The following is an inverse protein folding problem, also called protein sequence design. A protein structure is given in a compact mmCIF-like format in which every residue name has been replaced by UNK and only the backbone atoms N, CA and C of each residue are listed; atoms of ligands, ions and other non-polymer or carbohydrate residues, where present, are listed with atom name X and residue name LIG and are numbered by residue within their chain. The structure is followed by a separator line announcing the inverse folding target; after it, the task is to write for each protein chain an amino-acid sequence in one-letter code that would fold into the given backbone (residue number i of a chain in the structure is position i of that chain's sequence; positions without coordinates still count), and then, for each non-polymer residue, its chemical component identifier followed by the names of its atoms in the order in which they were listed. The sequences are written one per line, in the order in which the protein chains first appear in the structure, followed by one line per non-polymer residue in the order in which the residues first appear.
data_IF_852603815733
#
_entry.id   IF_852603815733
#
_cell.length_a   1.000
_cell.length_b   1.000
_cell.length_c   1.000
_cell.angle_alpha   90.00
_cell.angle_beta   90.00
_cell.angle_gamma   90.00
#
_symmetry.space_group_name_H-M   'P 1'
#
loop_
_entity.id
_entity.type
_entity.pdbx_description
1 polymer ?
#
# COMPACT_ATOMS: atom_id res chain seq x y z
N UNK A 1 -28.16 -48.77 -4.07
CA UNK A 1 -28.09 -47.51 -3.67
C UNK A 1 -27.30 -47.25 -3.83
N UNK A 2 -26.31 -46.68 -4.63
CA UNK A 2 -25.01 -45.83 -4.99
C UNK A 2 -24.56 -44.65 -4.70
N UNK A 3 -23.36 -45.26 -4.30
CA UNK A 3 -22.66 -43.29 -3.57
C UNK A 3 -21.92 -43.31 -4.37
N UNK A 4 -21.82 -42.90 -5.43
CA UNK A 4 -20.88 -41.90 -6.21
C UNK A 4 -19.79 -40.89 -5.39
N UNK A 5 -18.39 -41.36 -5.17
CA UNK A 5 -17.17 -40.78 -4.51
C UNK A 5 -16.51 -39.65 -5.66
N UNK A 6 -17.38 -38.18 -5.29
CA UNK A 6 -16.47 -37.22 -6.41
C UNK A 6 -14.86 -37.19 -6.33
N UNK A 7 -14.06 -37.97 -7.30
CA UNK A 7 -12.73 -37.60 -7.08
C UNK A 7 -12.58 -35.86 -7.12
N UNK A 8 -12.00 -35.27 -6.25
CA UNK A 8 -11.15 -34.10 -5.57
C UNK A 8 -9.73 -34.09 -7.20
N UNK A 9 -10.12 -33.34 -8.17
CA UNK A 9 -8.67 -33.03 -8.96
C UNK A 9 -7.71 -32.55 -8.44
N UNK A 10 -6.47 -33.35 -8.70
CA UNK A 10 -5.16 -32.93 -8.28
C UNK A 10 -4.46 -31.78 -8.53
N UNK A 11 -4.00 -31.23 -7.05
CA UNK A 11 -3.53 -29.68 -7.08
C UNK A 11 -2.91 -29.32 -8.35
N UNK A 12 -3.02 -28.02 -9.27
CA UNK A 12 -1.93 -27.08 -9.72
C UNK A 12 -0.41 -27.41 -9.41
N UNK A 13 0.42 -27.72 -10.33
CA UNK A 13 1.49 -27.62 -10.11
C UNK A 13 2.35 -26.42 -10.28
N UNK A 14 3.55 -26.24 -10.09
CA UNK A 14 4.35 -24.71 -10.66
C UNK A 14 4.47 -24.81 -11.68
N UNK A 15 4.26 -25.63 -12.31
CA UNK A 15 4.03 -25.96 -14.26
C UNK A 15 2.98 -25.33 -14.58
N UNK A 16 1.92 -25.95 -14.14
CA UNK A 16 0.33 -25.36 -14.89
C UNK A 16 0.18 -24.11 -14.58
N UNK A 17 0.51 -23.25 -13.37
CA UNK A 17 0.32 -21.98 -12.87
C UNK A 17 0.90 -21.03 -14.22
N UNK A 18 2.47 -21.56 -14.58
CA UNK A 18 2.76 -20.67 -15.37
C UNK A 18 2.78 -20.90 -17.24
N UNK A 19 1.80 -21.94 -17.15
CA UNK A 19 1.26 -22.43 -18.86
C UNK A 19 -0.01 -21.69 -18.52
N UNK A 20 -1.21 -21.64 -17.48
CA UNK A 20 -2.07 -20.68 -17.41
C UNK A 20 -1.90 -19.27 -18.06
N UNK A 21 -0.27 -18.44 -17.96
CA UNK A 21 -0.44 -16.66 -18.62
C UNK A 21 0.43 -17.48 -19.89
N UNK A 22 0.85 -18.39 -20.28
CA UNK A 22 0.97 -18.55 -21.68
C UNK A 22 0.18 -19.06 -22.99
N UNK A 23 -1.19 -18.98 -22.82
CA UNK A 23 -2.35 -19.59 -23.62
C UNK A 23 -2.94 -18.44 -24.30
N UNK A 24 -2.52 -17.79 -25.12
CA UNK A 24 -3.17 -16.79 -25.75
C UNK A 24 -2.55 -16.72 -27.24
N UNK A 25 -2.93 -17.02 -28.18
CA UNK A 25 -2.94 -16.95 -29.85
C UNK A 25 -1.63 -17.85 -30.37
N UNK A 26 -1.83 -18.07 -30.90
CA UNK A 26 -0.87 -18.63 -32.55
C UNK A 26 -0.66 -20.22 -32.87
N UNK A 27 -1.77 -20.34 -34.23
CA UNK A 27 -1.46 -21.69 -34.35
C UNK A 27 -0.10 -21.76 -35.14
N UNK A 28 0.56 -23.44 -35.21
CA UNK A 28 1.75 -23.39 -36.35
C UNK A 28 2.60 -24.09 -35.62
N UNK A 29 2.56 -25.57 -36.07
CA UNK A 29 3.46 -26.48 -36.38
C UNK A 29 4.22 -27.39 -35.25
N UNK A 30 4.19 -28.51 -35.09
CA UNK A 30 4.75 -29.48 -34.20
C UNK A 30 5.94 -30.33 -34.92
N UNK A 31 7.41 -29.85 -34.40
CA UNK A 31 8.31 -31.30 -34.31
C UNK A 31 8.67 -30.72 -33.07
N UNK A 32 8.66 -32.46 -32.92
CA UNK A 32 8.93 -33.24 -31.38
C UNK A 32 10.30 -32.94 -31.66
N UNK A 33 11.22 -32.87 -30.82
CA UNK A 33 12.94 -32.92 -29.87
C UNK A 33 12.70 -32.99 -28.93
N UNK A 34 13.39 -34.60 -28.26
CA UNK A 34 13.48 -35.34 -27.48
C UNK A 34 14.36 -34.55 -26.33
N UNK A 35 14.09 -34.64 -25.13
CA UNK A 35 14.51 -33.83 -23.74
C UNK A 35 15.94 -34.29 -23.85
N UNK A 36 17.18 -32.96 -24.17
CA UNK A 36 18.42 -33.20 -23.66
C UNK A 36 18.24 -32.55 -22.23
N UNK A 37 18.68 -33.51 -21.09
CA UNK A 37 19.14 -33.12 -19.91
C UNK A 37 21.02 -32.72 -19.69
N UNK A 38 20.82 -31.30 -19.35
CA UNK A 38 22.31 -30.67 -18.96
C UNK A 38 21.96 -29.20 -19.88
N UNK A 39 21.93 -27.88 -18.85
CA UNK A 39 22.75 -26.87 -19.08
C UNK A 39 21.19 -26.33 -17.85
N UNK A 40 21.50 -26.39 -16.39
CA UNK A 40 21.14 -25.18 -15.51
C UNK A 40 22.37 -24.08 -16.50
N UNK A 41 22.62 -23.58 -16.75
CA UNK A 41 23.24 -22.36 -16.94
C UNK A 41 23.16 -20.97 -15.99
N UNK A 42 23.78 -21.17 -15.17
CA UNK A 42 23.64 -19.60 -14.47
C UNK A 42 23.14 -18.15 -14.94
N UNK A 43 22.66 -17.87 -15.19
CA UNK A 43 21.84 -16.66 -15.96
C UNK A 43 22.96 -15.82 -14.91
N UNK A 44 23.57 -14.88 -15.88
CA UNK A 44 24.86 -13.78 -15.39
C UNK A 44 23.78 -13.07 -14.26
N UNK A 45 23.84 -12.73 -13.13
CA UNK A 45 23.58 -12.05 -12.27
C UNK A 45 23.48 -10.43 -12.58
N UNK A 46 22.61 -9.59 -13.39
CA UNK A 46 22.47 -8.48 -13.74
C UNK A 46 22.93 -7.32 -11.95
N UNK A 47 23.90 -6.82 -12.95
CA UNK A 47 24.87 -6.45 -11.81
C UNK A 47 24.38 -5.02 -11.52
N UNK A 48 24.69 -4.82 -9.81
CA UNK A 48 24.31 -4.05 -8.98
C UNK A 48 22.98 -3.49 -8.53
N UNK A 49 22.29 -4.34 -8.01
CA UNK A 49 21.05 -4.03 -7.14
C UNK A 49 21.59 -2.99 -6.66
N UNK A 50 20.68 -1.57 -6.57
CA UNK A 50 20.97 -0.40 -6.02
C UNK A 50 20.31 -0.57 -4.65
N UNK A 51 20.80 -1.31 -3.62
CA UNK A 51 20.41 -1.53 -2.45
C UNK A 51 20.22 0.07 -1.41
N UNK A 52 18.77 -0.01 -1.08
CA UNK A 52 18.26 1.08 -0.56
C UNK A 52 19.53 1.39 0.58
N UNK A 53 19.78 2.71 0.57
CA UNK A 53 20.19 3.17 2.20
C UNK A 53 19.75 2.72 3.84
N UNK A 54 20.59 2.48 4.52
CA UNK A 54 19.84 2.01 5.74
C UNK A 54 19.32 3.61 6.28
N UNK A 55 18.23 3.29 6.96
CA UNK A 55 17.86 4.71 8.02
C UNK A 55 18.98 5.67 8.02
N UNK A 56 18.40 6.71 8.20
CA UNK A 56 19.59 7.86 8.45
C UNK A 56 19.99 8.03 9.66
N UNK A 57 21.27 8.43 10.63
CA UNK A 57 21.33 8.40 11.69
C UNK A 57 20.42 9.11 12.61
N UNK A 58 19.41 9.01 13.30
CA UNK A 58 19.35 9.88 13.93
C UNK A 58 17.38 10.01 13.48
N UNK A 59 16.92 9.30 12.79
CA UNK A 59 15.84 9.17 12.10
C UNK A 59 14.71 8.03 12.92
N UNK A 60 13.79 8.55 12.78
CA UNK A 60 12.14 8.22 13.36
C UNK A 60 11.16 7.77 13.02
N UNK A 61 10.25 7.02 13.58
CA UNK A 61 8.99 6.74 12.97
C UNK A 61 8.28 6.99 14.31
N UNK A 62 7.39 7.87 13.74
CA UNK A 62 6.26 8.82 14.24
C UNK A 62 4.95 8.04 14.32
N UNK A 63 4.84 7.40 15.50
CA UNK A 63 3.13 7.06 15.55
C UNK A 63 2.49 8.34 16.51
N UNK A 64 0.84 7.93 16.51
CA UNK A 64 0.19 8.80 17.05
C UNK A 64 0.63 9.12 18.43
N UNK A 65 1.40 8.01 18.86
CA UNK A 65 1.40 8.21 20.91
C UNK A 65 2.79 8.77 21.03
N UNK A 66 4.11 8.23 19.99
CA UNK A 66 5.12 8.49 20.42
C UNK A 66 5.83 8.54 19.25
N UNK A 67 7.10 9.11 19.54
CA UNK A 67 8.39 8.71 18.39
C UNK A 67 9.14 7.86 18.88
N UNK A 68 9.61 7.20 17.57
CA UNK A 68 10.61 5.46 18.17
C UNK A 68 11.58 5.81 17.23
N UNK A 69 12.50 4.94 17.78
CA UNK A 69 13.43 4.78 16.87
C UNK A 69 13.29 3.33 15.87
N UNK A 70 13.63 3.07 14.40
CA UNK A 70 12.88 2.06 13.96
C UNK A 70 12.95 0.77 14.32
N UNK A 71 14.32 0.39 15.06
CA UNK A 71 14.50 -0.65 15.98
C UNK A 71 13.46 -1.15 17.21
N UNK A 72 12.61 -0.10 17.63
CA UNK A 72 11.37 -0.15 18.64
C UNK A 72 10.44 -0.78 18.09
N UNK A 73 9.98 -1.41 16.94
CA UNK A 73 8.99 -1.57 16.17
C UNK A 73 9.48 -3.40 16.34
N UNK A 74 10.20 -3.92 16.60
CA UNK A 74 10.56 -5.35 16.64
C UNK A 74 10.69 -5.64 15.35
N UNK A 75 10.45 -7.26 15.01
CA UNK A 75 10.18 -7.71 14.00
C UNK A 75 8.90 -8.43 13.48
N UNK A 76 7.79 -7.65 14.36
CA UNK A 76 6.37 -7.78 13.62
C UNK A 76 6.34 -7.17 12.06
N UNK A 77 5.13 -7.73 11.58
CA UNK A 77 4.58 -7.13 10.61
C UNK A 77 3.88 -5.63 10.50
N UNK A 78 4.46 -4.85 9.42
CA UNK A 78 4.50 -3.52 9.30
C UNK A 78 3.73 -3.39 8.02
N UNK A 79 2.17 -2.93 8.30
CA UNK A 79 1.52 -2.44 7.25
C UNK A 79 1.42 -1.15 6.88
N UNK A 80 1.72 -0.81 5.52
CA UNK A 80 1.98 0.97 5.27
C UNK A 80 0.83 1.17 4.83
N UNK A 81 -0.05 0.87 4.67
CA UNK A 81 -1.80 0.91 4.34
C UNK A 81 -2.94 0.71 4.71
N UNK A 82 -3.55 1.63 4.97
CA UNK A 82 -4.33 0.32 5.49
C UNK A 82 -5.63 1.65 6.42
N UNK A 83 -6.71 1.04 6.38
CA UNK A 83 -7.90 2.37 6.93
C UNK A 83 -8.51 2.04 8.45
N UNK A 84 -8.12 2.68 9.77
CA UNK A 84 -8.89 2.91 11.19
C UNK A 84 -10.05 3.36 11.35
N UNK A 85 -10.35 4.80 10.31
CA UNK A 85 -11.57 5.93 10.99
C UNK A 85 -11.85 6.38 9.49
N UNK A 86 -13.27 6.48 9.59
CA UNK A 86 -13.48 7.28 8.42
C UNK A 86 -14.56 8.07 9.09
N UNK A 87 -15.18 9.55 8.25
CA UNK A 87 -16.49 9.64 8.42
C UNK A 87 -17.40 9.13 7.88
N UNK A 88 -18.68 8.71 8.60
CA UNK A 88 -19.79 8.50 8.75
C UNK A 88 -20.33 9.00 6.83
N UNK A 89 -20.30 9.88 6.65
CA UNK A 89 -20.55 10.10 5.12
C UNK A 89 -19.36 9.87 3.81
N UNK A 90 -17.96 8.92 4.31
CA UNK A 90 -17.28 8.95 3.42
C UNK A 90 -17.74 8.41 2.26
N UNK A 91 -18.24 7.20 2.52
CA UNK A 91 -18.41 6.50 0.91
C UNK A 91 -20.01 6.65 0.61
N UNK A 92 -20.56 7.31 1.61
CA UNK A 92 -21.82 8.45 0.38
C UNK A 92 -21.23 9.70 -0.47
N UNK A 93 -20.13 9.87 -0.24
CA UNK A 93 -19.68 11.26 -0.57
C UNK A 93 -18.86 10.59 -1.93
N UNK A 94 -17.91 9.23 -1.88
CA UNK A 94 -17.61 8.69 -2.81
C UNK A 94 -18.35 8.18 -3.81
N UNK A 95 -19.84 8.26 -3.91
CA UNK A 95 -20.80 7.36 -4.55
C UNK A 95 -20.62 8.20 -5.95
N UNK A 96 -20.44 7.32 -7.39
CA UNK A 96 -20.63 7.66 -8.64
C UNK A 96 -22.00 8.65 -8.35
N UNK A 97 -22.27 9.82 -8.83
CA UNK A 97 -23.20 10.83 -9.16
C UNK A 97 -25.03 10.24 -9.83
N UNK A 98 -24.43 9.22 -10.73
CA UNK A 98 -25.68 8.23 -11.67
C UNK A 98 -25.55 7.02 -10.74
N UNK A 99 -25.06 6.63 -9.96
CA UNK A 99 -25.58 5.93 -9.21
C UNK A 99 -26.99 5.66 -8.58
N UNK A 100 -27.60 4.50 -8.26
CA UNK A 100 -28.67 4.20 -7.22
C UNK A 100 -28.69 4.74 -6.24
N UNK A 101 -29.47 5.46 -5.47
CA UNK A 101 -29.41 5.98 -4.06
C UNK A 101 -30.09 4.56 -3.64
N UNK A 102 -29.45 3.63 -2.32
CA UNK A 102 -30.57 2.65 -2.02
C UNK A 102 -31.47 3.14 -0.96
N UNK A 103 -32.19 2.69 -1.31
CA UNK A 103 -34.07 2.89 -0.57
C UNK A 103 -33.40 3.15 0.92
N UNK A 104 -33.09 2.40 1.71
CA UNK A 104 -32.44 2.72 2.89
C UNK A 104 -30.98 2.85 3.04
N UNK A 105 -30.54 3.88 3.82
CA UNK A 105 -29.55 4.02 3.98
C UNK A 105 -28.17 2.70 4.82
N UNK A 106 -27.42 2.42 3.81
CA UNK A 106 -26.42 1.45 4.76
C UNK A 106 -26.10 2.02 5.95
N UNK A 107 -25.84 0.78 7.23
CA UNK A 107 -25.83 1.21 8.21
C UNK A 107 -24.20 1.97 8.28
N UNK A 108 -24.31 2.55 9.58
CA UNK A 108 -22.74 3.16 9.99
C UNK A 108 -21.35 2.05 9.55
N UNK A 109 -20.38 2.53 8.83
CA UNK A 109 -19.34 1.55 8.61
C UNK A 109 -18.53 1.38 10.01
N UNK A 110 -17.87 0.44 10.28
CA UNK A 110 -17.10 -0.25 11.02
C UNK A 110 -16.04 0.73 11.91
N UNK A 111 -15.64 1.51 10.53
CA UNK A 111 -14.57 2.59 11.01
C UNK A 111 -14.85 3.47 11.80
N UNK A 112 -16.06 4.22 12.02
CA UNK A 112 -16.60 4.61 12.75
C UNK A 112 -17.05 4.42 14.09
N UNK A 113 -16.39 3.14 14.95
CA UNK A 113 -16.70 2.42 15.95
C UNK A 113 -15.16 2.06 16.22
N UNK A 114 -14.57 3.10 17.08
CA UNK A 114 -12.93 2.74 17.23
C UNK A 114 -12.60 1.61 18.33
N UNK A 115 -13.78 1.21 19.15
CA UNK A 115 -13.72 -0.08 19.76
C UNK A 115 -14.00 -1.57 18.99
N UNK A 116 -14.81 -1.48 17.91
CA UNK A 116 -14.29 -2.61 17.02
C UNK A 116 -12.84 -2.45 16.41
N UNK A 117 -12.66 -1.47 15.75
CA UNK A 117 -11.07 -1.47 15.03
C UNK A 117 -10.20 -1.81 16.10
N UNK A 118 -10.20 -1.54 17.06
CA UNK A 118 -9.41 -1.87 17.95
C UNK A 118 -9.39 -3.06 18.31
N UNK A 119 -10.15 -3.87 18.65
CA UNK A 119 -10.46 -5.06 18.88
C UNK A 119 -10.13 -6.07 17.66
N UNK A 120 -10.16 -5.55 16.24
CA UNK A 120 -9.77 -5.92 15.12
C UNK A 120 -8.21 -6.01 14.96
N UNK A 121 -7.63 -4.47 15.37
CA UNK A 121 -6.36 -4.64 15.56
C UNK A 121 -5.40 -5.16 16.08
N UNK A 122 -6.44 -5.01 17.73
CA UNK A 122 -5.62 -6.70 18.68
C UNK A 122 -5.19 -7.40 18.36
N UNK A 123 -6.62 -8.31 17.46
CA UNK A 123 -6.73 -9.60 17.32
C UNK A 123 -5.66 -9.97 15.63
N UNK A 124 -5.02 -9.03 15.24
CA UNK A 124 -3.93 -8.86 14.33
C UNK A 124 -2.70 -8.75 14.88
N UNK A 125 -2.50 -8.26 16.00
CA UNK A 125 -1.71 -7.77 16.59
C UNK A 125 -0.85 -9.07 17.25
N UNK A 126 -2.15 -9.88 17.57
CA UNK A 126 -1.53 -11.34 18.39
C UNK A 126 -1.03 -12.30 17.27
N UNK A 127 -1.57 -12.21 16.07
CA UNK A 127 -0.90 -12.50 15.03
C UNK A 127 0.18 -12.16 14.20
N UNK A 128 1.17 -11.17 15.10
CA UNK A 128 2.49 -10.80 14.48
C UNK A 128 2.55 -9.22 13.74
N UNK A 129 1.51 -8.76 14.13
CA UNK A 129 1.09 -7.27 13.60
C UNK A 129 2.03 -6.72 14.58
N UNK A 130 3.05 -5.57 14.22
CA UNK A 130 3.97 -4.94 15.42
C UNK A 130 2.88 -3.33 14.79
N UNK A 131 3.39 -2.74 13.25
CA UNK A 131 2.88 -1.21 12.95
C UNK A 131 1.53 -1.28 12.17
N UNK A 132 0.74 -0.76 11.62
CA UNK A 132 -0.03 -0.19 10.59
C UNK A 132 0.11 1.55 10.48
N UNK A 133 -0.23 1.58 9.34
CA UNK A 133 -0.18 3.18 8.91
C UNK A 133 -1.65 3.49 8.73
N UNK A 134 -2.81 4.49 9.28
CA UNK A 134 -3.72 4.30 8.74
C UNK A 134 -3.41 5.79 7.68
N UNK A 135 -3.86 5.03 6.30
CA UNK A 135 -4.11 6.02 5.08
C UNK A 135 -5.59 7.21 5.53
N UNK A 136 -6.07 7.33 6.24
CA UNK A 136 -7.12 8.40 6.14
C UNK A 136 -6.36 9.59 6.98
N UNK A 137 -7.47 10.92 6.33
CA UNK A 137 -7.27 12.10 7.07
C UNK A 137 -8.66 13.06 7.08
N UNK A 138 -8.15 14.53 7.11
CA UNK A 138 -9.32 15.48 7.62
C UNK A 138 -10.51 15.25 6.51
N UNK A 139 -9.84 15.54 5.47
CA UNK A 139 -11.23 15.40 3.98
C UNK A 139 -12.18 14.47 4.17
N UNK A 140 -11.77 12.93 4.61
CA UNK A 140 -11.99 11.67 4.76
C UNK A 140 -12.69 11.40 5.96
N UNK A 141 -12.46 12.76 6.33
CA UNK A 141 -13.04 12.30 7.79
C UNK A 141 -12.76 11.62 8.81
N UNK A 142 -11.35 11.38 9.12
CA UNK A 142 -10.78 10.69 10.00
C UNK A 142 -10.44 11.22 11.13
N UNK A 143 -10.77 10.09 12.59
CA UNK A 143 -10.94 11.30 13.68
C UNK A 143 -9.17 10.77 14.40
N UNK A 144 -8.19 11.79 14.54
CA UNK A 144 -6.88 11.26 15.20
C UNK A 144 -7.21 11.33 16.88
N UNK A 145 -8.11 11.38 17.30
CA UNK A 145 -8.77 11.09 18.60
C UNK A 145 -9.01 9.43 18.74
N UNK A 146 -9.88 8.96 17.70
CA UNK A 146 -10.11 7.46 17.54
C UNK A 146 -9.06 6.86 17.10
N UNK A 147 -8.06 7.23 16.20
CA UNK A 147 -7.00 6.85 16.32
C UNK A 147 -5.89 6.56 17.09
N UNK A 148 -6.13 7.66 18.37
CA UNK A 148 -5.23 7.56 19.57
C UNK A 148 -5.86 6.15 20.56
N UNK A 149 -7.28 6.13 21.05
CA UNK A 149 -8.17 5.15 21.80
C UNK A 149 -7.34 3.59 20.64
N UNK A 150 -7.33 3.51 20.02
CA UNK A 150 -7.48 2.48 18.75
C UNK A 150 -5.96 1.89 19.35
N UNK A 151 -5.21 2.92 18.88
CA UNK A 151 -2.96 2.47 19.81
C UNK A 151 -3.53 1.93 20.90
N UNK A 152 -3.82 3.02 21.62
CA UNK A 152 -3.96 2.39 23.01
C UNK A 152 -4.74 1.21 23.49
N UNK A 153 -5.97 0.62 22.94
CA UNK A 153 -6.45 -0.41 23.26
C UNK A 153 -6.27 -1.82 22.61
N UNK A 154 -5.35 -1.25 21.72
CA UNK A 154 -5.19 -2.72 20.71
C UNK A 154 -3.25 -2.67 21.42
N UNK A 155 -2.83 -2.16 21.57
CA UNK A 155 -1.28 -2.12 21.62
C UNK A 155 -0.37 -2.40 20.73
N UNK A 156 -0.80 -2.04 19.43
CA UNK A 156 -0.20 -2.28 17.76
C UNK A 156 0.24 -0.79 17.69
N UNK A 157 1.36 -0.23 17.09
CA UNK A 157 1.79 1.07 16.57
C UNK A 157 1.07 1.41 15.78
N UNK A 158 0.07 2.56 15.84
CA UNK A 158 -0.52 3.75 14.92
C UNK A 158 0.46 4.65 13.87
N UNK A 159 0.85 4.19 12.61
CA UNK A 159 1.45 5.62 12.54
C UNK A 159 -0.03 6.10 11.82
N UNK A 160 -0.08 7.77 12.09
CA UNK A 160 -1.12 8.64 11.59
C UNK A 160 -0.73 9.37 9.96
N UNK A 161 -1.59 9.63 8.98
CA UNK A 161 -1.30 9.91 8.21
C UNK A 161 -2.16 11.57 7.66
N UNK A 162 -1.57 12.50 6.71
CA UNK A 162 -2.45 13.42 6.75
C UNK A 162 -2.35 14.19 5.21
N UNK A 163 -2.81 14.72 4.89
CA UNK A 163 -2.95 15.21 3.65
C UNK A 163 -4.51 15.54 2.69
N UNK A 164 -4.11 15.12 1.54
CA UNK A 164 -5.44 15.04 0.87
C UNK A 164 -5.73 13.83 -0.20
N UNK A 165 -7.39 13.80 -0.22
CA UNK A 165 -7.86 12.65 -1.02
C UNK A 165 -7.66 12.83 -2.66
N UNK A 166 -8.73 12.34 -2.32
CA UNK A 166 -9.36 12.81 -4.14
C UNK A 166 -10.04 14.11 -4.82
N UNK A 167 -10.00 14.60 -5.71
CA UNK A 167 -10.63 16.44 -5.82
C UNK A 167 -12.03 16.26 -5.28
N UNK A 168 -12.87 15.29 -5.51
CA UNK A 168 -14.27 14.88 -4.61
C UNK A 168 -14.66 15.26 -3.27
N UNK A 169 -13.50 14.46 -2.50
CA UNK A 169 -13.03 15.01 -1.23
C UNK A 169 -12.48 15.90 -0.68
N UNK A 170 -12.05 16.98 -1.56
CA UNK A 170 -11.55 17.77 -1.47
C UNK A 170 -12.20 19.18 -0.41
N UNK A 171 -11.59 19.55 0.18
CA UNK A 171 -12.24 21.24 0.94
C UNK A 171 -12.29 22.35 0.40
N UNK A 172 -13.05 23.76 0.49
CA UNK A 172 -13.23 24.65 -0.43
C UNK A 172 -11.46 25.27 -0.47
N UNK A 173 -10.74 24.99 0.86
CA UNK A 173 -9.39 25.50 0.90
C UNK A 173 -8.36 25.59 -0.53
N UNK A 174 -8.26 24.24 -1.04
CA UNK A 174 -7.92 23.87 -2.00
C UNK A 174 -7.80 24.36 -3.07
N UNK A 175 -8.96 24.93 -3.53
CA UNK A 175 -9.35 25.95 -4.88
C UNK A 175 -8.80 27.32 -4.35
N UNK A 176 -9.15 27.89 -3.01
CA UNK A 176 -9.02 29.50 -2.45
C UNK A 176 -7.51 29.71 -2.41
N UNK A 177 -7.11 28.94 -1.79
CA UNK A 177 -5.48 28.89 -0.91
C UNK A 177 -5.02 28.95 -1.79
N UNK A 178 -3.54 29.73 -1.75
CA UNK A 178 -1.98 29.50 -2.84
C UNK A 178 -1.58 28.44 -2.34
N UNK A 179 -0.72 27.33 -3.20
CA UNK A 179 0.28 26.54 -2.74
C UNK A 179 1.22 26.62 -1.27
N UNK A 180 1.45 28.04 -1.44
CA UNK A 180 2.31 28.07 -0.33
C UNK A 180 1.64 28.32 1.17
N UNK A 181 0.58 28.64 1.16
CA UNK A 181 -0.46 28.86 2.32
C UNK A 181 -0.96 27.32 2.50
N UNK A 182 -1.35 26.38 1.50
CA UNK A 182 -1.66 25.03 1.42
C UNK A 182 -0.66 24.11 2.22
N UNK A 183 1.52 24.30 1.89
CA UNK A 183 2.07 23.91 2.25
C UNK A 183 2.16 24.28 4.02
N UNK A 184 1.95 25.91 4.67
CA UNK A 184 2.22 25.94 5.66
C UNK A 184 1.26 25.16 6.61
N UNK A 185 0.21 25.46 6.34
CA UNK A 185 -1.27 24.67 7.04
C UNK A 185 -1.05 22.95 7.16
N UNK A 186 -0.40 22.07 5.93
CA UNK A 186 0.05 20.75 6.25
C UNK A 186 1.44 20.77 6.98
N UNK A 187 2.18 21.28 7.25
CA UNK A 187 3.16 22.16 8.16
C UNK A 187 2.93 21.95 9.07
N UNK A 188 1.71 22.75 9.43
CA UNK A 188 1.73 22.96 10.62
C UNK A 188 0.50 21.60 11.72
N UNK A 189 -0.36 21.05 10.74
CA UNK A 189 -1.33 20.39 10.88
C UNK A 189 0.13 19.02 11.21
N UNK A 190 0.85 18.73 10.43
CA UNK A 190 2.32 17.64 10.96
C UNK A 190 2.39 16.96 12.14
N UNK A 191 2.79 18.45 12.36
CA UNK A 191 3.02 18.85 13.98
C UNK A 191 1.87 18.40 15.16
N UNK A 192 0.78 19.40 15.24
CA UNK A 192 0.00 19.30 15.86
C UNK A 192 -0.97 17.92 15.77
N UNK A 193 -1.09 17.30 15.00
CA UNK A 193 -2.00 16.13 14.51
C UNK A 193 -0.89 14.79 14.71
N UNK A 194 0.87 15.22 14.78
CA UNK A 194 1.89 14.05 14.80
C UNK A 194 1.84 12.83 13.99
N UNK A 195 1.21 13.28 12.38
CA UNK A 195 1.58 12.45 11.24
C UNK A 195 2.71 12.15 11.20
N UNK A 196 2.96 10.62 10.83
CA UNK A 196 4.13 9.88 11.03
C UNK A 196 4.27 10.20 9.06
N UNK A 197 3.93 10.30 8.41
CA UNK A 197 3.25 10.23 6.86
C UNK A 197 2.38 11.40 6.12
N UNK A 198 2.07 11.37 4.91
CA UNK A 198 1.70 12.15 4.23
C UNK A 198 0.93 11.13 3.11
N UNK A 199 -0.19 11.13 3.21
CA UNK A 199 -1.33 9.93 2.25
C UNK A 199 -2.69 9.75 3.42
N UNK A 200 -3.22 9.10 2.48
CA UNK A 200 -2.71 8.50 0.53
C UNK A 200 -3.25 9.74 0.40
N UNK A 201 -1.77 10.02 -0.53
CA UNK A 201 -2.52 11.50 -1.53
C UNK A 201 -3.52 10.87 -2.88
N UNK A 202 -4.43 11.12 -3.30
CA UNK A 202 -5.43 10.14 -4.58
C UNK A 202 -5.03 11.35 -5.75
N UNK A 203 -5.06 10.40 -7.02
CA UNK A 203 -5.31 11.10 -7.96
C UNK A 203 -6.44 10.21 -9.02
N UNK A 204 -7.62 10.89 -9.51
CA UNK A 204 -8.07 10.46 -10.87
C UNK A 204 -7.31 9.67 -11.38
N UNK A 205 -8.18 9.11 -12.46
CA UNK A 205 -7.46 8.17 -13.53
C UNK A 205 -6.69 9.09 -14.58
N UNK A 206 -7.72 10.51 -14.88
CA UNK A 206 -7.29 11.99 -15.03
C UNK A 206 -6.89 12.62 -14.38
N UNK A 207 -5.45 12.99 -13.87
CA UNK A 207 -5.29 13.62 -12.70
C UNK A 207 -5.99 15.21 -12.96
N UNK A 208 -6.47 15.64 -11.91
CA UNK A 208 -7.15 17.23 -12.15
C UNK A 208 -6.17 18.32 -12.31
N UNK A 209 -6.32 19.24 -12.56
CA UNK A 209 -5.88 20.60 -11.75
C UNK A 209 -5.37 20.75 -10.42
N UNK A 210 -6.45 20.78 -9.76
CA UNK A 210 -6.20 20.53 -7.94
C UNK A 210 -5.80 19.20 -7.33
N UNK A 211 -5.48 18.16 -8.59
CA UNK A 211 -4.90 17.03 -7.86
C UNK A 211 -3.06 17.08 -8.06
N UNK A 212 -3.43 17.87 -9.25
CA UNK A 212 -1.67 18.18 -9.62
C UNK A 212 -1.22 19.09 -8.20
N UNK A 213 -2.02 20.24 -8.18
CA UNK A 213 -1.64 20.78 -7.29
C UNK A 213 -1.61 20.67 -5.65
N UNK A 214 -2.10 19.79 -5.62
CA UNK A 214 -2.16 18.63 -4.15
C UNK A 214 -0.55 18.16 -4.25
N UNK A 215 -0.84 17.27 -5.39
CA UNK A 215 0.97 16.57 -5.52
C UNK A 215 2.03 17.65 -5.34
N UNK A 216 1.74 18.85 -5.62
CA UNK A 216 2.98 19.60 -5.99
C UNK A 216 3.43 20.19 -3.99
N UNK A 217 2.01 20.47 -3.82
CA UNK A 217 1.93 21.31 -2.34
C UNK A 217 2.57 19.96 -1.36
N UNK A 218 1.95 19.23 -1.29
CA UNK A 218 2.67 17.27 -0.40
C UNK A 218 4.11 17.33 -0.73
N UNK A 219 4.82 17.56 -2.27
CA UNK A 219 6.03 17.16 -2.28
C UNK A 219 6.74 18.27 -2.05
N UNK A 220 6.20 20.10 -1.91
CA UNK A 220 6.96 20.73 -1.18
C UNK A 220 6.98 20.55 0.29
N UNK A 221 5.96 19.88 0.81
CA UNK A 221 5.54 19.76 2.52
C UNK A 221 6.55 18.45 2.98
N UNK A 222 6.62 17.52 2.09
CA UNK A 222 7.82 16.42 2.19
C UNK A 222 9.56 17.00 2.49
N UNK A 223 9.40 18.46 1.40
CA UNK A 223 11.04 18.76 1.73
C UNK A 223 11.30 19.69 3.25
N UNK A 224 9.95 20.00 3.44
CA UNK A 224 10.09 20.93 4.49
C UNK A 224 9.75 19.91 5.68
N UNK A 225 8.93 18.67 6.23
CA UNK A 225 9.09 18.24 6.90
C UNK A 225 9.77 16.86 6.79
N UNK A 226 10.46 15.92 6.12
CA UNK A 226 11.34 14.79 5.91
C UNK A 226 9.99 13.90 6.09
N UNK A 227 8.44 13.64 6.13
CA UNK A 227 8.02 12.81 6.41
C UNK A 227 7.92 11.97 5.02
N UNK A 228 7.90 10.51 4.73
CA UNK A 228 7.74 9.88 4.07
C UNK A 228 5.85 10.21 3.31
N UNK A 229 6.07 9.81 1.97
CA UNK A 229 4.69 9.93 1.12
C UNK A 229 3.57 8.73 0.79
N UNK A 230 3.39 8.65 0.80
CA UNK A 230 2.35 7.32 0.29
C UNK A 230 1.34 7.48 -0.91
N UNK A 231 0.97 7.43 -1.77
CA UNK A 231 -0.12 7.84 -3.08
C UNK A 231 -1.47 6.43 -3.21
N UNK A 232 -2.06 7.17 -3.53
CA UNK A 232 -3.63 6.71 -4.28
C UNK A 232 -3.41 6.65 -5.27
N UNK A 233 -3.30 5.55 -6.46
CA UNK A 233 -3.41 5.37 -7.80
C UNK A 233 -5.04 4.74 -8.13
N UNK A 234 -5.49 5.13 -9.42
CA UNK A 234 -6.99 4.68 -9.34
C UNK A 234 -6.55 3.02 -9.47
N UNK A 235 -7.62 2.71 -8.81
CA UNK A 235 -7.81 1.23 -9.04
C UNK A 235 -8.23 0.46 -10.44
N UNK A 236 -8.51 1.02 -11.33
CA UNK A 236 -8.37 1.13 -12.57
C UNK A 236 -7.14 0.50 -12.95
N UNK A 237 -6.01 0.62 -12.54
CA UNK A 237 -4.26 0.49 -13.15
C UNK A 237 -4.29 1.18 -14.03
N UNK A 238 -3.70 2.65 -13.54
CA UNK A 238 -3.73 3.83 -14.02
C UNK A 238 -2.01 3.71 -14.04
N UNK A 239 -1.29 2.74 -14.93
CA UNK A 239 0.51 3.48 -15.29
C UNK A 239 0.97 4.91 -15.68
N UNK A 240 0.08 5.36 -15.70
CA UNK A 240 0.34 6.67 -16.37
C UNK A 240 -0.07 7.43 -15.52
N UNK A 241 -0.82 7.32 -14.40
CA UNK A 241 -1.10 8.02 -13.41
C UNK A 241 0.26 7.91 -12.27
N UNK A 242 0.13 6.51 -12.00
CA UNK A 242 1.57 5.99 -11.34
C UNK A 242 2.89 7.11 -11.57
N UNK A 243 3.11 7.35 -12.87
CA UNK A 243 4.34 8.28 -13.30
C UNK A 243 3.98 9.33 -12.69
N UNK A 244 3.02 10.27 -13.48
CA UNK A 244 2.60 11.30 -13.50
C UNK A 244 2.69 11.54 -11.94
N UNK A 245 2.39 11.05 -10.59
CA UNK A 245 2.48 11.45 -9.28
C UNK A 245 4.24 11.26 -8.89
N UNK A 246 4.90 10.21 -9.57
CA UNK A 246 6.09 10.23 -9.17
C UNK A 246 6.84 11.55 -10.01
N UNK A 247 6.70 12.69 -11.04
CA UNK A 247 7.07 12.78 -11.54
C UNK A 247 6.62 14.60 -11.51
N UNK A 248 5.57 15.02 -10.65
CA UNK A 248 5.03 16.05 -9.87
C UNK A 248 5.92 15.87 -8.54
N UNK A 249 5.95 14.95 -7.39
CA UNK A 249 6.35 14.96 -6.51
C UNK A 249 8.24 15.34 -6.51
N UNK A 250 8.60 14.68 -7.59
CA UNK A 250 10.21 15.07 -7.81
C UNK A 250 10.62 16.29 -8.27
N UNK A 251 9.86 16.85 -9.49
CA UNK A 251 9.35 18.05 -9.87
C UNK A 251 9.31 19.06 -8.64
N UNK A 252 8.81 19.10 -7.50
CA UNK A 252 8.48 19.77 -6.21
C UNK A 252 9.78 19.75 -5.82
N UNK A 253 10.76 19.14 -5.64
CA UNK A 253 11.94 18.73 -5.17
C UNK A 253 12.17 17.89 -4.05
N UNK A 254 11.43 16.56 -3.81
CA UNK A 254 11.15 16.30 -3.26
C UNK A 254 11.80 14.55 -3.49
N UNK A 255 12.42 14.02 -2.63
CA UNK A 255 13.28 12.57 -2.59
C UNK A 255 12.41 11.59 -3.07
N UNK A 256 12.62 10.92 -4.18
CA UNK A 256 11.63 9.73 -4.94
C UNK A 256 12.22 8.37 -3.37
N UNK A 257 12.97 7.97 -2.67
CA UNK A 257 13.41 7.04 -1.41
C UNK A 257 12.58 7.25 -0.42
N UNK A 258 11.66 8.88 -0.49
CA UNK A 258 10.76 9.10 0.31
C UNK A 258 9.11 8.55 0.23
N UNK A 259 8.92 8.46 -1.46
CA UNK A 259 8.10 8.28 -1.41
C UNK A 259 7.72 6.16 -2.00
N UNK A 260 6.51 5.80 -1.60
CA UNK A 260 5.59 4.94 -2.10
C UNK A 260 4.04 5.19 -3.17
N UNK A 261 4.56 4.39 -4.09
CA UNK A 261 3.12 4.66 -4.99
C UNK A 261 2.10 3.54 -5.14
N UNK A 262 1.37 4.22 -4.52
CA UNK A 262 0.13 2.98 -4.02
C UNK A 262 -0.50 2.25 -5.43
N UNK A 263 -1.58 1.81 -4.98
CA UNK A 263 -2.16 0.71 -5.71
C UNK A 263 -1.80 0.14 -7.12
N UNK A 264 -0.01 -0.15 -7.42
CA UNK A 264 0.51 -1.13 -8.13
C UNK A 264 0.08 -1.94 -8.18
N UNK A 265 -0.05 -2.98 -7.56
CA UNK A 265 -0.98 -4.09 -7.50
C UNK A 265 -1.99 -4.59 -8.31
N UNK A 266 -3.10 -3.01 -8.67
CA UNK A 266 -4.44 -3.10 -9.22
C UNK A 266 -3.90 -2.58 -11.20
N UNK A 267 -2.28 -2.47 -11.64
CA UNK A 267 -2.44 -2.42 -12.42
C UNK A 267 -2.10 -3.50 -13.52
N UNK A 268 -3.00 -3.74 -13.89
CA UNK A 268 -3.18 -5.15 -14.67
C UNK A 268 -3.11 -5.67 -16.63
N UNK A 269 -2.49 -4.20 -17.22
CA UNK A 269 -1.97 -4.05 -18.37
C UNK A 269 -0.64 -3.54 -18.50
N UNK A 270 0.78 -4.39 -17.54
CA UNK A 270 1.43 -4.40 -17.53
C UNK A 270 2.34 -5.56 -17.64
N UNK A 271 2.15 -7.03 -18.66
CA UNK A 271 2.59 -7.61 -18.43
C UNK A 271 4.06 -7.60 -17.59
N UNK A 272 5.24 -7.09 -18.04
CA UNK A 272 6.55 -7.06 -17.60
C UNK A 272 6.79 -6.39 -16.36
N UNK A 273 5.93 -5.61 -15.62
CA UNK A 273 6.04 -5.12 -14.64
C UNK A 273 7.38 -3.43 -14.66
N UNK A 274 7.25 -2.67 -16.38
CA UNK A 274 8.11 -2.39 -16.47
C UNK A 274 7.59 -0.83 -15.90
N UNK A 275 6.26 -0.77 -15.97
CA UNK A 275 6.27 0.69 -14.73
C UNK A 275 6.65 0.62 -13.42
N UNK A 276 6.34 -0.43 -13.08
CA UNK A 276 6.95 -0.79 -11.39
C UNK A 276 8.49 -0.78 -11.42
N UNK A 277 9.28 -1.23 -12.43
CA UNK A 277 10.49 -1.59 -12.71
C UNK A 277 10.98 -0.13 -12.46
N UNK A 278 10.44 1.00 -13.70
CA UNK A 278 10.84 2.75 -13.65
C UNK A 278 10.59 2.99 -12.26
N UNK A 279 9.35 3.20 -11.47
CA UNK A 279 9.25 3.59 -10.44
C UNK A 279 10.50 2.96 -9.02
N UNK A 280 10.96 2.00 -9.32
CA UNK A 280 11.75 1.27 -8.09
C UNK A 280 13.53 1.99 -8.13
N UNK A 281 13.32 1.96 -9.81
CA UNK A 281 15.12 2.36 -10.60
C UNK A 281 14.85 4.03 -10.45
N UNK A 282 13.94 4.61 -10.09
CA UNK A 282 14.11 5.94 -9.40
C UNK A 282 14.22 5.94 -8.10
N UNK A 283 13.83 4.88 -7.29
CA UNK A 283 14.16 4.77 -5.97
C UNK A 283 13.19 5.04 -4.88
N UNK A 284 11.83 5.06 -5.40
CA UNK A 284 10.55 5.01 -4.89
C UNK A 284 10.47 3.84 -4.31
N UNK A 285 9.50 3.24 -3.53
CA UNK A 285 8.97 2.14 -2.93
C UNK A 285 7.91 1.93 -3.97
N UNK A 286 7.07 0.74 -4.11
CA UNK A 286 6.14 -0.11 -4.59
C UNK A 286 5.28 -0.34 -3.75
N UNK A 287 3.80 0.22 -3.84
CA UNK A 287 2.83 0.02 -3.44
C UNK A 287 2.14 -1.25 -3.34
N UNK A 288 2.31 -2.12 -2.88
CA UNK A 288 1.33 -3.40 -3.65
C UNK A 288 0.43 -3.78 -1.86
N UNK A 289 -0.71 -2.51 -2.41
CA UNK A 289 -1.52 -2.44 -1.00
C UNK A 289 -2.70 -3.08 -0.95
N UNK A 290 -3.39 -3.56 -2.27
CA UNK A 290 -4.50 -4.42 -2.26
C UNK A 290 -4.44 -5.72 -2.32
N UNK A 291 -3.43 -6.48 -1.53
CA UNK A 291 -3.28 -8.03 -1.66
C UNK A 291 -4.53 -8.73 -0.39
N UNK A 292 -4.31 -9.89 -0.59
CA UNK A 292 -5.10 -10.10 0.09
C UNK A 292 -6.63 -10.72 -0.08
N UNK A 293 -7.23 -9.50 -0.81
CA UNK A 293 -8.69 -9.80 -1.31
C UNK A 293 -8.83 -9.56 -2.41
N UNK A 294 -10.14 -9.78 -3.27
CA UNK A 294 -10.02 -9.48 -4.95
C UNK A 294 -10.46 -8.55 -5.45
N UNK A 295 -10.17 -7.13 -5.07
CA UNK A 295 -10.48 -6.13 -4.84
C UNK A 295 -9.14 -6.02 -6.80
N UNK A 296 -9.50 -5.38 -7.94
CA UNK A 296 -9.46 -4.91 -8.45
C UNK A 296 -9.40 -6.54 -9.68
N UNK A 297 -7.99 -6.71 -9.19
CA UNK A 297 -7.56 -8.49 -9.86
C UNK A 297 -7.11 -9.54 -8.29
N UNK A 298 -7.11 -10.63 -8.57
CA UNK A 298 -7.20 -11.96 -8.00
C UNK A 298 -5.17 -11.95 -7.73
N UNK A 299 -5.56 -12.64 -6.54
CA UNK A 299 -4.21 -12.68 -5.71
C UNK A 299 -2.99 -13.51 -6.92
N UNK A 300 -3.58 -14.47 -7.62
CA UNK A 300 -2.52 -14.91 -8.73
C UNK A 300 -1.78 -14.26 -9.24
N UNK A 301 -2.63 -12.84 -10.22
CA UNK A 301 -1.76 -11.96 -10.80
C UNK A 301 -1.30 -11.02 -10.05
N UNK A 302 -1.46 -10.67 -8.69
CA UNK A 302 -0.59 -10.22 -7.86
C UNK A 302 0.82 -10.86 -7.57
N UNK A 303 0.64 -11.68 -7.01
CA UNK A 303 1.83 -12.58 -6.72
C UNK A 303 2.71 -12.85 -8.41
N UNK A 304 2.39 -12.96 -9.53
CA UNK A 304 2.72 -12.92 -10.19
C UNK A 304 3.64 -11.89 -10.59
N UNK A 305 3.19 -10.58 -10.57
CA UNK A 305 3.30 -9.53 -10.86
C UNK A 305 4.52 -9.12 -9.90
N UNK A 306 4.43 -9.25 -8.48
CA UNK A 306 5.44 -9.27 -7.78
C UNK A 306 6.66 -10.15 -7.63
N UNK A 307 6.68 -11.47 -8.03
CA UNK A 307 7.84 -12.17 -8.48
C UNK A 307 9.13 -11.86 -9.92
N UNK A 308 7.89 -10.50 -10.42
CA UNK A 308 8.89 -10.10 -11.68
C UNK A 308 9.96 -9.38 -11.19
N UNK A 309 9.11 -8.51 -10.45
CA UNK A 309 9.24 -7.27 -9.58
C UNK A 309 10.82 -7.74 -8.79
N UNK A 310 10.94 -8.62 -8.29
CA UNK A 310 11.88 -9.32 -7.22
C UNK A 310 12.83 -10.19 -8.23
N UNK A 311 12.66 -11.06 -9.29
CA UNK A 311 13.19 -11.37 -10.61
C UNK A 311 14.01 -9.97 -11.06
N UNK A 312 13.89 -8.84 -11.25
CA UNK A 312 13.86 -7.76 -11.92
C UNK A 312 15.40 -7.24 -10.60
N UNK A 313 15.24 -7.44 -9.33
CA UNK A 313 16.24 -7.30 -8.49
C UNK A 313 15.94 -6.33 -7.52
N UNK A 314 14.39 -5.52 -7.31
CA UNK A 314 13.98 -4.67 -6.92
C UNK A 314 12.79 -5.07 -5.16
N UNK A 315 13.52 -6.04 -4.85
CA UNK A 315 13.65 -6.14 -3.34
C UNK A 315 13.02 -5.67 -1.99
N UNK A 316 14.19 -4.80 -2.29
CA UNK A 316 14.07 -3.68 -1.62
C UNK A 316 13.27 -2.25 -1.88
N UNK A 317 12.46 -2.85 -2.72
CA UNK A 317 11.52 -1.11 -3.13
C UNK A 317 10.17 -1.93 -2.84
N UNK A 318 9.42 -3.37 -2.64
CA UNK A 318 8.60 -3.73 -2.21
C UNK A 318 7.71 -3.34 -0.85
N UNK A 319 6.75 -2.87 -0.80
CA UNK A 319 5.58 -2.97 0.39
C UNK A 319 4.37 -3.41 0.08
N UNK A 320 3.86 -4.33 0.77
CA UNK A 320 2.81 -4.85 1.19
C UNK A 320 1.91 -4.44 2.23
N UNK A 321 0.47 -3.94 1.83
CA UNK A 321 -0.59 -3.47 2.73
C UNK A 321 -2.29 -3.98 2.27
N UNK A 322 -3.16 -3.39 2.59
CA UNK A 322 -4.46 -4.64 1.88
C UNK A 322 -5.30 -3.34 1.24
N UNK A 323 -5.11 -2.50 1.97
CA UNK A 323 -6.46 -1.08 1.65
C UNK A 323 -7.86 -1.57 2.59
N UNK A 324 -7.36 -1.90 3.90
CA UNK A 324 -8.66 -2.54 4.22
C UNK A 324 -9.46 -1.97 4.99
N UNK A 325 -10.78 -2.00 4.18
CA UNK A 325 -12.32 -0.90 4.53
C UNK A 325 -13.20 -1.36 5.09
N UNK A 326 -12.94 -3.20 4.31
CA UNK A 326 -14.06 -3.62 3.91
C UNK A 326 -14.89 -4.48 5.69
N UNK A 327 -15.99 -3.86 5.97
CA UNK A 327 -16.71 -4.37 7.16
C UNK A 327 -16.74 -6.17 6.88
N UNK A 328 -17.34 -6.76 5.82
CA UNK A 328 -17.93 -8.15 5.49
C UNK A 328 -16.70 -8.95 5.79
N UNK A 329 -15.23 -8.28 6.02
CA UNK A 329 -13.76 -9.41 5.51
C UNK A 329 -13.47 -8.71 7.00
N UNK A 330 -13.96 -8.20 8.54
CA UNK A 330 -13.56 -8.12 9.31
C UNK A 330 -13.36 -9.52 9.92
N UNK A 331 -12.62 -9.95 11.24
CA UNK A 331 -12.43 -11.12 11.91
C UNK A 331 -14.11 -11.61 12.80
N UNK A 332 -14.55 -10.51 12.68
CA UNK A 332 -15.81 -10.26 13.74
C UNK A 332 -16.97 -11.03 12.75
N UNK A 333 -16.61 -10.59 11.17
CA UNK A 333 -17.58 -11.20 10.19
C UNK A 333 -17.40 -12.43 9.95
N UNK A 334 -16.24 -12.84 10.68
CA UNK A 334 -15.50 -14.45 9.65
C UNK A 334 -14.32 -13.91 8.99
N UNK A 335 -13.67 -12.63 8.36
CA UNK A 335 -12.56 -12.96 7.26
C UNK A 335 -11.71 -12.52 8.47
N UNK A 336 -10.32 -12.00 7.85
CA UNK A 336 -9.44 -11.95 8.02
C UNK A 336 -8.61 -11.10 8.55
N UNK A 337 -9.66 -9.76 8.36
CA UNK A 337 -9.47 -8.21 8.62
C UNK A 337 -7.93 -7.89 8.38
N UNK A 338 -7.46 -7.09 9.39
CA UNK A 338 -5.97 -6.58 9.57
C UNK A 338 -4.60 -7.46 9.53
N UNK A 339 -5.42 -8.58 9.01
CA UNK A 339 -4.40 -9.78 8.75
C UNK A 339 -4.24 -10.77 7.88
N UNK A 340 -5.25 -9.89 6.87
CA UNK A 340 -5.77 -10.53 5.20
C UNK A 340 -4.36 -10.49 4.48
N UNK A 341 -3.16 -9.70 4.53
CA UNK A 341 -1.52 -9.82 4.52
C UNK A 341 -1.07 -11.03 4.68
N UNK A 342 -1.15 -11.39 5.85
CA UNK A 342 0.18 -12.27 6.97
C UNK A 342 -0.70 -13.53 7.01
N UNK A 343 -2.03 -13.14 7.07
CA UNK A 343 -2.73 -14.83 7.05
C UNK A 343 -3.32 -15.21 5.43
N UNK A 344 -3.47 -14.74 5.06
CA UNK A 344 -4.10 -15.10 3.33
C UNK A 344 -3.43 -14.89 2.22
N UNK A 345 -1.79 -13.53 1.77
CA UNK A 345 -1.42 -13.19 1.15
C UNK A 345 -0.11 -14.21 0.95
N UNK A 346 0.62 -13.87 2.22
CA UNK A 346 2.12 -14.46 2.78
C UNK A 346 2.54 -15.48 2.11
N UNK A 347 1.33 -16.49 2.67
CA UNK A 347 1.13 -18.14 2.61
C UNK A 347 0.65 -18.00 0.51
N UNK A 348 0.44 -17.95 0.01
CA UNK A 348 0.49 -17.62 -1.42
C UNK A 348 1.82 -16.87 -2.11
N UNK A 349 2.52 -16.10 -1.46
CA UNK A 349 4.15 -16.06 -1.69
C UNK A 349 5.23 -17.18 -1.58
N UNK A 350 4.73 -17.50 0.07
CA UNK A 350 5.75 -18.47 0.06
C UNK A 350 5.39 -19.86 -0.91
N UNK A 351 3.99 -20.29 -0.81
CA UNK A 351 3.37 -21.25 -1.89
C UNK A 351 4.23 -20.87 -3.44
N UNK A 352 4.46 -19.96 -4.01
CA UNK A 352 5.20 -19.60 -5.36
C UNK A 352 6.81 -19.51 -5.05
N UNK A 353 7.06 -19.79 -3.53
CA UNK A 353 8.64 -19.86 -3.39
C UNK A 353 9.64 -18.92 -3.07
N UNK A 354 8.70 -17.86 -2.75
CA UNK A 354 9.27 -16.72 -1.74
C UNK A 354 10.47 -17.45 -0.48
N UNK A 355 11.29 -16.97 -0.68
CA UNK A 355 11.69 -17.07 0.86
C UNK A 355 11.60 -16.51 2.43
N UNK A 356 11.89 -16.43 3.72
CA UNK A 356 11.34 -16.22 4.57
C UNK A 356 12.48 -14.79 4.85
N UNK A 357 13.69 -14.62 3.98
CA UNK A 357 14.30 -13.75 4.41
C UNK A 357 13.88 -12.74 3.69
N UNK A 358 13.01 -13.11 1.78
CA UNK A 358 12.51 -11.82 1.23
C UNK A 358 11.34 -11.28 1.83
N UNK A 359 10.55 -11.85 2.09
CA UNK A 359 8.93 -11.92 3.21
C UNK A 359 9.23 -11.23 4.11
N UNK A 360 10.50 -11.65 5.50
CA UNK A 360 10.87 -10.47 6.77
C UNK A 360 11.57 -8.95 6.07
N UNK A 361 12.27 -9.54 4.46
CA UNK A 361 12.48 -7.88 4.58
C UNK A 361 11.35 -6.98 3.77
N UNK A 362 10.54 -7.75 3.19
CA UNK A 362 9.32 -7.21 2.15
C UNK A 362 8.11 -6.29 3.72
N UNK A 363 8.11 -7.30 4.27
CA UNK A 363 6.90 -7.35 6.07
C UNK A 363 7.41 -6.47 6.93
N UNK A 364 9.23 -6.41 7.24
CA UNK A 364 9.61 -5.57 8.28
C UNK A 364 10.87 -4.70 7.91
N UNK A 365 11.76 -4.69 7.05
CA UNK A 365 12.93 -3.94 6.97
C UNK A 365 12.73 -2.67 5.73
N UNK A 366 11.63 -2.88 5.17
CA UNK A 366 11.72 -2.23 3.65
C UNK A 366 10.47 -1.02 4.76
N UNK A 367 9.30 -1.42 5.24
CA UNK A 367 8.42 -0.26 6.03
C UNK A 367 9.05 -0.16 6.97
N UNK A 368 9.95 -0.19 8.08
CA UNK A 368 10.87 0.36 8.56
C UNK A 368 11.57 1.43 8.12
N UNK A 369 12.47 1.12 6.94
CA UNK A 369 13.14 2.03 5.73
C UNK A 369 12.41 3.19 5.26
N UNK A 370 10.87 2.83 4.85
CA UNK A 370 10.15 3.81 4.48
C UNK A 370 9.54 4.78 5.53
N UNK A 371 9.01 4.46 6.70
CA UNK A 371 8.32 5.04 7.47
C UNK A 371 9.71 6.01 8.54
N UNK A 372 11.10 6.01 8.26
CA UNK A 372 12.05 6.05 9.21
C UNK A 372 12.25 7.58 8.44
N UNK A 373 12.08 8.29 9.17
CA UNK A 373 12.41 10.22 8.77
C UNK A 373 13.59 11.16 10.02
N UNK A 374 14.38 11.41 9.36
CA UNK A 374 14.70 12.79 10.22
C UNK A 374 13.94 14.26 10.55
N UNK A 375 13.34 14.31 11.79
CA UNK A 375 12.27 15.39 11.92
C UNK A 375 13.17 16.71 11.30
N UNK A 376 12.67 17.51 10.17
CA UNK A 376 12.98 18.64 9.94
C UNK A 376 13.03 20.43 10.63
N UNK A 377 11.59 19.52 11.19
CA UNK A 377 10.95 21.12 11.98
C UNK A 377 11.26 20.32 13.57
N UNK A 378 12.06 21.48 14.46
CA UNK A 378 11.81 21.10 15.70
C UNK A 378 10.22 21.72 16.11
N UNK A 379 9.80 21.10 16.95
CA UNK A 379 8.65 21.91 17.70
C UNK A 379 9.42 22.75 18.58
N UNK A 380 8.90 23.36 18.69
CA UNK A 380 9.52 24.42 19.58
C UNK A 380 8.66 24.07 21.19
N UNK A 381 9.25 23.29 22.14
CA UNK A 381 9.05 22.86 23.49
C UNK A 381 8.33 23.95 24.05
#
# INVERSE_FOLDING_TARGET
MDTARRSVPAGLTRRSLLRLIGAGVGTGLATAIAPDEGILAALPHASSTQRLAPAPRGAIIRTILKDLPPSALGDGAILFHEHLSFGADFFERMRPANAPRPATPPPPSYLTRPEIVADELRAAGKEGLSCIVDGGHADMGTSYEDLKKIAERSGVHVVASGGYYLQIMYPPEITSQSEDQLIDGLVQDASAKRWGALGEIGSSEQMTADERKVFRVVGKTQVRTGLPVFTHTSHAGCKKCALEQLEILESAGANPRNFCIGHLSDITDDPKAETHKEIARRGAFLGFDTVGHQLAQGDAKKVALILQVLEAGYEDHVLLSSDFAAERETKFNGGAGYSSVTAIFLPKLRYAGLKETTIHKIMVENPKRFLSFVPKLRVAS
#
